data_IF_709080426956
#
_entry.id   IF_709080426956
#
_cell.length_a   1.000
_cell.length_b   1.000
_cell.length_c   1.000
_cell.angle_alpha   90.00
_cell.angle_beta   90.00
_cell.angle_gamma   90.00
#
_symmetry.space_group_name_H-M   'P 1'
#
loop_
_entity.id
_entity.type
_entity.pdbx_description
1 polymer ?
#
# COMPACT_ATOMS: atom_id res chain seq x y z
N UNK A 1 4.89 -7.63 11.05
CA UNK A 1 4.10 -8.97 10.21
C UNK A 1 4.74 -10.19 10.16
N UNK A 2 6.65 -10.35 10.54
CA UNK A 2 6.95 -11.34 11.04
C UNK A 2 6.41 -12.55 11.93
N UNK A 3 6.53 -11.91 13.00
CA UNK A 3 5.94 -12.55 14.18
C UNK A 3 4.34 -13.39 14.21
N UNK A 4 3.53 -12.73 12.96
CA UNK A 4 2.14 -13.15 12.75
C UNK A 4 2.47 -14.40 11.52
N UNK A 5 3.29 -13.95 10.31
CA UNK A 5 3.71 -14.99 9.55
C UNK A 5 4.32 -16.23 10.32
N UNK A 6 4.92 -16.23 10.97
CA UNK A 6 5.59 -17.30 12.34
C UNK A 6 4.33 -17.83 13.00
N UNK A 7 3.24 -17.52 13.77
CA UNK A 7 2.21 -17.98 14.07
C UNK A 7 1.57 -18.47 12.98
N UNK A 8 1.50 -18.14 11.86
CA UNK A 8 0.81 -18.97 10.60
C UNK A 8 -0.20 -17.77 9.98
N UNK A 9 -0.13 -16.84 10.86
CA UNK A 9 -1.30 -15.85 10.21
C UNK A 9 -1.18 -15.52 8.96
N UNK A 10 -1.96 -15.14 7.74
CA UNK A 10 -1.89 -14.29 6.85
C UNK A 10 -1.20 -12.74 7.15
N UNK A 11 -0.86 -11.93 6.37
CA UNK A 11 -0.38 -10.68 6.55
C UNK A 11 -0.57 -9.78 5.36
N UNK A 12 -0.97 -8.75 5.39
CA UNK A 12 -1.37 -7.98 4.08
C UNK A 12 -1.03 -6.40 4.68
N UNK A 13 -0.73 -5.64 3.65
CA UNK A 13 -0.44 -4.38 3.43
C UNK A 13 -1.02 -3.47 2.42
N UNK A 14 -1.76 -2.53 3.08
CA UNK A 14 -2.83 -1.39 2.27
C UNK A 14 -2.14 -0.02 2.29
N UNK A 15 -2.11 1.04 1.17
CA UNK A 15 -1.85 2.39 1.36
C UNK A 15 -1.90 2.94 0.26
N UNK A 16 -2.38 4.43 0.38
CA UNK A 16 -2.81 5.04 -0.53
C UNK A 16 -1.07 5.39 -1.34
N UNK A 17 0.18 5.43 -0.82
CA UNK A 17 1.77 5.49 -1.22
C UNK A 17 2.08 4.61 -2.23
N UNK A 18 2.82 5.01 -2.25
CA UNK A 18 3.77 4.24 -2.84
C UNK A 18 3.60 2.67 -1.74
N UNK A 19 4.26 1.29 -1.89
CA UNK A 19 4.31 0.15 -1.06
C UNK A 19 5.68 0.02 -0.48
N UNK A 20 6.44 1.12 -1.10
CA UNK A 20 7.66 1.10 -1.02
C UNK A 20 8.28 2.80 -0.10
N UNK A 21 7.06 3.35 -0.02
CA UNK A 21 7.09 4.32 1.07
C UNK A 21 7.18 3.69 2.65
N UNK A 22 8.22 4.64 3.35
CA UNK A 22 8.29 4.22 4.72
C UNK A 22 7.16 3.50 5.87
N UNK A 23 6.25 4.01 5.48
CA UNK A 23 4.91 3.33 6.64
C UNK A 23 4.75 2.36 6.19
N UNK A 24 4.85 1.66 4.92
CA UNK A 24 4.15 0.17 4.44
C UNK A 24 5.43 -0.55 4.35
N UNK A 25 7.05 0.14 4.03
CA UNK A 25 8.40 -0.32 4.15
C UNK A 25 8.59 -1.36 5.38
N UNK A 26 7.94 -0.07 6.82
CA UNK A 26 8.56 -0.73 7.96
C UNK A 26 7.71 -1.95 8.48
N UNK A 27 6.53 -2.53 7.61
CA UNK A 27 6.22 -3.58 8.00
C UNK A 27 6.70 -5.12 7.63
N UNK A 28 7.99 -4.77 6.77
CA UNK A 28 8.64 -5.92 5.37
C UNK A 28 10.22 -5.70 5.22
N UNK A 29 10.60 -3.82 4.99
CA UNK A 29 12.04 -3.72 4.75
C UNK A 29 13.01 -3.25 6.05
N UNK A 30 14.02 -3.53 5.89
CA UNK A 30 15.24 -2.96 6.62
C UNK A 30 16.36 -2.22 5.70
N UNK A 31 16.01 -0.83 5.83
CA UNK A 31 16.98 -0.21 5.02
C UNK A 31 17.32 0.94 5.54
N UNK A 32 18.96 1.75 6.44
CA UNK A 32 19.26 2.66 6.51
C UNK A 32 18.73 3.73 5.82
N UNK A 33 18.26 3.98 4.54
CA UNK A 33 17.65 5.24 4.49
C UNK A 33 16.40 4.75 3.53
N UNK A 34 15.34 5.69 4.31
CA UNK A 34 14.10 5.54 3.67
C UNK A 34 13.11 5.45 1.79
N UNK A 35 14.78 6.69 1.61
CA UNK A 35 14.63 6.61 0.39
C UNK A 35 14.77 5.90 -0.48
N UNK A 36 15.74 4.61 0.05
CA UNK A 36 16.10 3.48 -1.35
C UNK A 36 14.74 2.93 -1.50
N UNK A 37 13.86 3.43 -2.20
CA UNK A 37 12.81 2.51 -2.73
C UNK A 37 12.67 1.69 -3.88
N UNK A 38 13.78 1.55 -5.14
CA UNK A 38 14.34 1.44 -6.04
C UNK A 38 16.30 1.16 -6.21
N UNK A 39 16.70 0.46 -6.78
CA UNK A 39 18.02 0.26 -7.07
C UNK A 39 18.61 1.52 -7.40
N UNK A 40 17.82 2.42 -8.14
CA UNK A 40 18.32 3.66 -8.75
C UNK A 40 18.30 4.94 -7.78
N UNK A 41 18.03 4.57 -6.50
CA UNK A 41 17.69 5.43 -5.27
C UNK A 41 19.07 5.42 -4.22
N UNK A 42 19.45 4.38 -4.49
CA UNK A 42 20.78 3.84 -3.86
C UNK A 42 21.91 4.22 -4.67
N UNK A 43 22.83 5.03 -3.94
CA UNK A 43 24.32 5.10 -4.08
C UNK A 43 25.03 4.40 -4.30
N UNK A 44 26.34 4.46 -5.70
CA UNK A 44 26.62 3.60 -5.85
C UNK A 44 27.58 2.60 -5.03
N UNK A 45 28.47 3.39 -4.26
CA UNK A 45 29.07 2.70 -3.78
C UNK A 45 28.38 1.52 -2.20
N UNK A 46 26.93 1.77 -2.20
CA UNK A 46 25.56 1.06 -1.64
C UNK A 46 25.51 0.23 -1.86
N UNK A 47 25.39 0.03 -3.21
CA UNK A 47 24.80 -0.50 -4.28
C UNK A 47 24.77 -2.29 -3.99
N UNK A 48 25.13 -2.94 -3.02
CA UNK A 48 25.16 -4.42 -2.83
C UNK A 48 24.24 -4.32 -1.26
N UNK A 49 23.70 -3.20 -0.89
CA UNK A 49 22.27 -3.46 0.01
C UNK A 49 20.85 -3.30 -0.64
N UNK A 50 20.12 -4.03 -0.87
CA UNK A 50 18.89 -4.69 -1.63
C UNK A 50 17.98 -3.84 -1.31
N UNK A 51 17.16 -2.71 -2.28
CA UNK A 51 16.25 -2.10 -2.27
C UNK A 51 15.11 -1.94 -1.72
N UNK A 52 14.15 -1.02 -1.42
CA UNK A 52 12.93 -2.35 -0.63
C UNK A 52 12.24 -2.54 -1.78
N UNK A 53 12.26 -2.15 -2.63
CA UNK A 53 11.26 -2.91 -4.15
C UNK A 53 11.67 -4.60 -3.84
N UNK A 54 13.12 -4.91 -3.84
CA UNK A 54 13.79 -6.09 -4.16
C UNK A 54 13.50 -6.52 -2.05
N UNK A 55 13.71 -5.86 -1.43
CA UNK A 55 13.16 -6.63 -0.28
C UNK A 55 11.69 -7.11 -0.28
N UNK A 56 10.86 -6.45 -0.31
CA UNK A 56 9.16 -6.85 -0.72
C UNK A 56 8.86 -7.90 -1.92
N UNK A 57 10.22 -8.48 -1.99
CA UNK A 57 9.85 -9.42 -3.13
C UNK A 57 11.25 -10.96 -2.96
N UNK A 58 11.95 -10.73 -2.30
CA UNK A 58 12.97 -11.65 -2.11
C UNK A 58 12.92 -11.93 -0.49
N UNK A 59 12.96 -11.18 0.57
CA UNK A 59 13.36 -11.08 1.67
C UNK A 59 11.97 -11.38 2.25
N UNK A 60 12.19 -11.90 3.63
CA UNK A 60 10.85 -11.85 4.71
C UNK A 60 11.12 -10.68 6.09
N UNK A 61 10.11 -10.46 6.27
CA UNK A 61 8.52 -10.49 5.56
C UNK A 61 7.47 -10.79 4.06
N UNK A 62 8.48 -9.87 3.50
CA UNK A 62 7.60 -9.59 2.63
C UNK A 62 7.37 -10.30 1.22
N UNK A 63 8.35 -11.19 0.93
CA UNK A 63 7.81 -12.00 -0.35
C UNK A 63 6.96 -13.10 -0.03
N UNK A 64 6.72 -12.90 1.94
CA UNK A 64 5.50 -14.31 2.07
C UNK A 64 4.19 -13.33 2.80
N UNK A 65 4.00 -11.75 2.03
CA UNK A 65 2.99 -11.24 2.64
C UNK A 65 1.50 -12.03 1.21
N UNK A 66 0.33 -11.85 1.63
CA UNK A 66 -0.67 -12.10 1.33
C UNK A 66 -1.12 -11.05 0.11
N UNK A 67 -0.93 -9.75 1.03
CA UNK A 67 -1.99 -9.29 0.28
C UNK A 67 -0.96 -7.76 0.33
N UNK A 68 -0.86 -6.99 -1.01
CA UNK A 68 0.31 -5.97 -0.91
C UNK A 68 -0.74 -4.88 -2.31
N UNK A 69 -1.12 -3.89 -1.45
CA UNK A 69 -1.78 -3.11 -2.56
C UNK A 69 -1.32 -1.48 -2.04
N UNK A 70 -1.24 -0.80 -3.42
CA UNK A 70 -0.59 0.18 -2.86
C UNK A 70 -0.69 1.30 -4.36
N UNK A 71 0.43 2.41 -4.63
CA UNK A 71 1.31 2.79 -5.51
C UNK A 71 3.00 2.40 -5.59
N UNK A 72 3.44 2.83 -6.97
CA UNK A 72 4.57 2.76 -6.56
C UNK A 72 5.25 1.91 -7.68
N UNK A 73 4.51 1.20 -8.77
CA UNK A 73 4.63 0.35 -9.69
C UNK A 73 6.05 0.61 -10.50
N UNK A 74 6.79 1.55 -10.68
CA UNK A 74 7.67 2.31 -10.92
C UNK A 74 8.91 1.55 -10.34
N UNK A 75 8.63 1.33 -8.89
CA UNK A 75 9.84 1.44 -8.76
C UNK A 75 10.45 -0.13 -8.70
N UNK A 76 9.36 -0.91 -9.50
CA UNK A 76 9.67 -2.53 -9.40
C UNK A 76 9.56 -3.34 -11.04
N UNK A 77 9.80 -1.83 -12.27
CA UNK A 77 10.01 -2.06 -13.46
C UNK A 77 11.28 -1.37 -14.11
N UNK A 78 11.97 -2.18 -15.24
CA UNK A 78 13.21 -1.37 -15.44
C UNK A 78 13.04 0.17 -16.08
N UNK A 79 13.85 1.01 -16.73
CA UNK A 79 13.67 2.51 -17.08
C UNK A 79 13.48 2.42 -18.16
N UNK A 80 13.06 0.77 -19.51
CA UNK A 80 12.97 0.16 -20.57
C UNK A 80 11.84 -0.26 -20.56
N UNK A 81 11.01 -0.76 -19.46
CA UNK A 81 10.06 -1.19 -19.53
C UNK A 81 8.78 -0.96 -20.64
N UNK A 82 7.95 -1.55 -20.95
CA UNK A 82 6.57 -1.16 -22.18
C UNK A 82 6.29 0.40 -21.54
N UNK A 83 5.54 0.22 -20.44
CA UNK A 83 5.12 2.06 -19.84
C UNK A 83 6.29 3.05 -20.25
N UNK A 84 7.44 3.02 -20.23
CA UNK A 84 8.36 3.75 -20.32
C UNK A 84 8.69 4.47 -18.83
N UNK A 85 7.93 4.39 -18.13
CA UNK A 85 7.89 4.94 -16.28
C UNK A 85 8.63 3.94 -15.43
N UNK A 86 9.19 3.25 -15.84
CA UNK A 86 10.16 2.38 -14.53
C UNK A 86 11.46 2.76 -14.32
N UNK A 87 11.82 2.78 -13.08
CA UNK A 87 12.88 3.56 -12.66
C UNK A 87 14.12 3.02 -12.57
N UNK A 88 14.12 1.53 -12.63
CA UNK A 88 15.15 0.46 -12.09
C UNK A 88 16.14 0.37 -12.93
N UNK A 89 17.60 0.57 -12.77
CA UNK A 89 18.90 0.74 -13.53
C UNK A 89 19.81 -1.00 -13.91
N UNK A 90 19.01 -1.65 -12.74
CA UNK A 90 19.04 -2.89 -12.90
C UNK A 90 18.82 -3.76 -14.06
N UNK A 91 17.98 -3.56 -14.90
CA UNK A 91 17.50 -4.01 -15.91
C UNK A 91 16.18 -4.98 -15.37
N UNK A 92 15.92 -5.42 -14.21
CA UNK A 92 14.70 -6.13 -13.84
C UNK A 92 13.03 -5.57 -13.77
N UNK A 93 12.51 -6.80 -13.98
CA UNK A 93 10.94 -6.84 -13.86
C UNK A 93 10.58 -7.49 -12.25
N UNK A 94 10.62 -6.38 -11.21
CA UNK A 94 10.67 -6.93 -10.19
C UNK A 94 8.83 -7.88 -9.85
N UNK A 95 8.14 -7.35 -10.79
CA UNK A 95 6.67 -7.61 -10.99
C UNK A 95 6.92 -9.35 -11.33
N UNK A 96 7.65 -9.47 -12.72
CA UNK A 96 7.47 -10.90 -13.66
C UNK A 96 8.57 -11.50 -12.63
N UNK A 97 9.42 -11.17 -12.31
CA UNK A 97 10.09 -12.22 -10.73
C UNK A 97 9.21 -12.52 -9.58
N UNK A 98 8.69 -11.87 -9.57
CA UNK A 98 7.37 -11.95 -8.08
C UNK A 98 6.03 -13.15 -8.53
N UNK A 99 5.70 -12.97 -9.56
CA UNK A 99 5.27 -14.43 -10.68
C UNK A 99 5.75 -15.60 -10.17
N UNK A 100 6.89 -15.75 -10.97
CA UNK A 100 7.97 -16.16 -11.28
C UNK A 100 8.07 -17.32 -10.05
N UNK A 101 8.70 -16.37 -9.08
CA UNK A 101 8.77 -16.67 -7.71
C UNK A 101 7.33 -17.79 -7.18
N UNK A 102 6.27 -17.45 -7.26
CA UNK A 102 5.40 -17.79 -6.99
C UNK A 102 4.60 -19.06 -7.47
N UNK A 103 5.22 -19.15 -9.17
CA UNK A 103 4.97 -20.22 -9.93
C UNK A 103 6.30 -21.38 -9.28
N UNK A 104 7.47 -21.26 -8.97
CA UNK A 104 8.30 -21.82 -8.48
C UNK A 104 8.43 -22.66 -6.89
N UNK A 105 7.16 -21.99 -6.52
CA UNK A 105 6.98 -22.21 -4.75
C UNK A 105 5.37 -22.68 -5.07
N UNK A 106 4.82 -23.58 -6.15
CA UNK A 106 3.73 -23.85 -5.83
C UNK A 106 2.66 -22.98 -5.66
N UNK A 107 2.87 -21.30 -5.24
CA UNK A 107 1.59 -20.18 -5.20
C UNK A 107 1.10 -19.91 -5.90
N UNK A 108 -0.31 -19.64 -6.00
CA UNK A 108 -1.31 -19.06 -6.57
C UNK A 108 -1.37 -17.40 -6.79
N UNK A 109 -0.98 -16.83 -7.69
CA UNK A 109 -0.67 -15.57 -7.15
C UNK A 109 -1.01 -14.58 -8.48
N UNK A 110 -1.73 -13.31 -8.26
CA UNK A 110 -2.26 -12.32 -9.25
C UNK A 110 -1.43 -11.16 -8.84
N UNK A 111 -1.20 -10.75 -10.21
CA UNK A 111 -0.82 -9.36 -10.00
C UNK A 111 -1.99 -8.55 -10.27
N UNK A 112 -2.58 -6.92 -10.13
CA UNK A 112 -3.57 -6.26 -10.33
C UNK A 112 -3.22 -4.76 -10.51
N UNK A 113 -3.85 -4.42 -11.40
CA UNK A 113 -3.60 -2.87 -11.37
C UNK A 113 -4.66 -1.54 -11.84
N UNK A 114 -5.92 -2.39 -11.62
CA UNK A 114 -7.11 -1.55 -11.60
C UNK A 114 -8.09 -1.91 -10.41
N UNK A 115 -8.94 -1.22 -10.20
CA UNK A 115 -10.22 -1.88 -9.37
C UNK A 115 -11.22 -3.10 -9.65
N UNK A 116 -11.15 -3.72 -11.24
CA UNK A 116 -12.27 -4.25 -11.96
C UNK A 116 -11.00 -5.75 -11.95
N UNK A 117 -9.88 -5.66 -11.93
CA UNK A 117 -8.81 -6.92 -11.70
C UNK A 117 -8.57 -6.68 -10.82
N UNK A 118 -8.45 -6.34 -9.55
CA UNK A 118 -9.14 -6.66 -7.66
C UNK A 118 -10.12 -7.23 -7.71
N UNK A 119 -11.49 -6.58 -8.08
CA UNK A 119 -12.53 -7.60 -8.13
C UNK A 119 -12.55 -9.09 -8.85
N UNK A 120 -11.86 -9.40 -9.90
CA UNK A 120 -11.38 -10.83 -10.31
C UNK A 120 -10.57 -11.55 -9.36
N UNK A 121 -9.21 -11.29 -8.45
CA UNK A 121 -8.87 -11.01 -7.92
C UNK A 121 -9.39 -11.96 -6.23
N UNK A 122 -10.27 -10.65 -5.99
CA UNK A 122 -11.30 -11.17 -4.81
C UNK A 122 -11.83 -12.48 -4.97
N UNK A 123 -12.52 -12.97 -6.37
CA UNK A 123 -13.34 -13.98 -7.46
C UNK A 123 -12.70 -15.19 -7.24
N UNK A 124 -11.37 -14.74 -7.57
CA UNK A 124 -10.22 -16.20 -7.76
C UNK A 124 -9.98 -16.54 -6.43
N UNK A 125 -9.70 -16.03 -5.42
CA UNK A 125 -9.12 -15.98 -4.05
C UNK A 125 -7.81 -16.70 -3.95
N UNK A 126 -6.86 -16.32 -5.01
CA UNK A 126 -5.44 -16.31 -5.20
C UNK A 126 -4.58 -16.53 -3.75
N UNK A 127 -3.38 -17.15 -3.21
CA UNK A 127 -2.81 -17.51 -2.30
C UNK A 127 -1.94 -15.86 -1.84
N UNK A 128 -1.83 -15.29 -3.07
CA UNK A 128 -0.90 -14.31 -2.87
C UNK A 128 -1.65 -12.91 -4.18
N UNK A 129 -2.24 -11.76 -3.93
CA UNK A 129 -1.81 -10.36 -4.71
C UNK A 129 -1.06 -9.44 -4.56
N UNK A 130 -0.68 -9.36 -5.65
CA UNK A 130 -0.15 -7.74 -5.56
C UNK A 130 -0.77 -6.78 -6.52
N UNK A 131 -0.97 -5.57 -5.62
CA UNK A 131 -1.88 -4.50 -6.63
C UNK A 131 -1.20 -3.78 -6.47
N UNK A 132 -0.67 -3.28 -7.65
CA UNK A 132 0.60 -2.12 -7.68
C UNK A 132 -0.70 -0.50 -8.96
N UNK A 133 -1.79 0.16 -8.13
CA UNK A 133 -2.70 0.92 -8.83
C UNK A 133 -2.52 1.91 -9.66
N UNK A 134 -1.05 2.26 -9.39
CA UNK A 134 -0.67 3.73 -9.70
C UNK A 134 1.03 3.47 -10.43
N UNK A 135 1.74 4.43 -11.13
CA UNK A 135 3.15 4.34 -11.48
C UNK A 135 3.76 5.20 -10.07
N UNK A 136 3.54 6.00 -9.22
CA UNK A 136 3.60 6.92 -8.09
C UNK A 136 3.05 6.99 -7.13
N UNK A 137 2.68 7.27 -6.01
CA UNK A 137 1.69 7.15 -4.87
C UNK A 137 0.36 7.59 -5.62
N UNK A 138 -0.50 6.74 -5.17
CA UNK A 138 -2.22 7.19 -5.87
C UNK A 138 -2.52 7.96 -6.08
N UNK A 139 -3.66 8.44 -6.32
CA UNK A 139 -3.80 10.09 -6.80
C UNK A 139 -4.90 10.20 -5.48
N UNK A 140 -4.81 11.26 -4.90
CA UNK A 140 -5.45 11.91 -3.50
C UNK A 140 -6.85 11.92 -4.18
N UNK A 141 -7.81 11.30 -3.16
CA UNK A 141 -9.25 11.23 -3.16
C UNK A 141 -10.26 12.16 -3.44
N UNK A 142 -9.95 13.52 -3.81
CA UNK A 142 -10.36 14.56 -4.39
C UNK A 142 -10.63 14.18 -6.28
N UNK A 143 -9.41 13.68 -6.34
CA UNK A 143 -9.27 13.43 -7.72
C UNK A 143 -9.39 12.36 -8.84
N UNK A 144 -9.55 11.00 -7.73
CA UNK A 144 -9.90 9.94 -8.38
C UNK A 144 -11.59 10.06 -8.70
N UNK A 145 -12.35 11.13 -8.58
CA UNK A 145 -13.42 11.34 -9.35
C UNK A 145 -13.64 11.16 -10.50
N UNK A 146 -12.56 11.51 -11.46
CA UNK A 146 -12.90 11.00 -12.92
C UNK A 146 -12.57 9.74 -13.30
N UNK A 147 -13.72 9.32 -14.54
CA UNK A 147 -13.96 8.06 -14.73
C UNK A 147 -12.53 7.22 -15.03
N UNK A 148 -11.61 7.96 -15.42
CA UNK A 148 -10.34 7.14 -16.10
C UNK A 148 -9.43 6.60 -15.32
N UNK A 149 -9.29 6.91 -13.93
CA UNK A 149 -7.66 6.91 -12.75
C UNK A 149 -7.55 4.93 -12.84
N UNK A 150 -9.14 4.01 -12.96
CA UNK A 150 -9.53 2.61 -12.44
C UNK A 150 -8.87 2.04 -10.82
N UNK A 151 -8.26 3.61 -10.23
CA UNK A 151 -7.38 2.97 -8.80
C UNK A 151 -8.44 2.40 -7.61
N UNK A 152 -8.45 1.45 -7.03
CA UNK A 152 -9.76 1.78 -5.77
C UNK A 152 -9.54 2.56 -4.80
N UNK A 153 -10.62 3.00 -3.97
CA UNK A 153 -10.25 3.65 -2.71
C UNK A 153 -9.49 3.19 -2.27
N UNK A 154 -9.39 3.63 -0.85
CA UNK A 154 -8.82 3.20 0.62
C UNK A 154 -9.61 1.91 0.70
N UNK A 155 -11.22 2.46 1.04
CA UNK A 155 -11.79 1.43 1.22
C UNK A 155 -12.14 0.05 0.91
N UNK A 156 -12.08 0.67 -0.74
CA UNK A 156 -12.19 -0.97 -1.84
C UNK A 156 -11.31 -1.42 -1.27
N UNK A 157 -9.60 -1.63 -1.31
CA UNK A 157 -8.53 -1.93 -0.81
C UNK A 157 -8.64 -2.80 0.31
N UNK A 158 -9.15 -1.80 1.54
CA UNK A 158 -9.55 -2.59 2.82
C UNK A 158 -10.35 -3.97 2.80
N UNK A 159 -11.54 -4.03 2.20
CA UNK A 159 -12.40 -5.01 1.94
C UNK A 159 -11.76 -5.84 1.38
N UNK A 160 -11.25 -5.26 -0.27
CA UNK A 160 -10.65 -6.71 -0.62
C UNK A 160 -9.46 -7.36 0.48
N UNK A 161 -8.65 -6.52 1.15
CA UNK A 161 -7.44 -7.12 1.63
C UNK A 161 -8.02 -8.03 2.65
N UNK A 162 -9.18 -7.26 3.57
CA UNK A 162 -9.77 -8.58 4.75
C UNK A 162 -10.12 -9.44 3.91
N UNK A 163 -11.29 -9.65 2.96
CA UNK A 163 -11.78 -10.59 1.97
C UNK A 163 -10.35 -11.78 1.80
N UNK A 164 -9.39 -11.16 1.51
CA UNK A 164 -8.44 -12.23 0.72
C UNK A 164 -7.92 -12.40 1.90
N UNK A 165 -7.79 -11.99 2.96
CA UNK A 165 -7.11 -12.78 4.17
C UNK A 165 -7.52 -13.46 5.32
N UNK A 166 -8.79 -14.10 5.22
CA UNK A 166 -9.31 -14.76 6.22
C UNK A 166 -8.29 -16.21 5.88
N UNK A 167 -8.56 -16.22 7.37
CA UNK A 167 -7.57 -17.60 7.40
C UNK A 167 -7.67 -18.18 9.02
N UNK A 168 -7.87 -19.33 9.16
CA UNK A 168 -8.29 -19.89 10.71
C UNK A 168 -7.93 -19.70 11.63
N UNK A 169 -6.12 -19.26 11.08
CA UNK A 169 -5.06 -18.98 12.37
C UNK A 169 -5.28 -17.07 12.81
N UNK A 170 -6.42 -16.47 11.61
CA UNK A 170 -6.37 -14.91 11.53
C UNK A 170 -5.09 -14.16 10.97
N UNK A 171 -5.16 -12.91 10.62
CA UNK A 171 -3.89 -12.02 9.80
C UNK A 171 -4.23 -10.80 11.03
N UNK A 172 -2.73 -10.24 9.79
CA UNK A 172 -2.68 -9.08 10.19
C UNK A 172 -2.54 -8.26 9.13
N UNK A 173 -3.35 -6.88 9.30
CA UNK A 173 -2.92 -6.42 8.17
C UNK A 173 -2.97 -4.83 8.23
N UNK A 174 -1.99 -3.97 7.86
CA UNK A 174 -1.54 -2.81 7.93
C UNK A 174 -2.45 -2.08 6.92
N UNK A 175 -3.07 -0.75 6.90
CA UNK A 175 -3.70 0.30 6.08
C UNK A 175 -3.50 1.73 6.64
N UNK A 176 -2.95 2.32 5.59
CA UNK A 176 -2.31 3.49 5.33
C UNK A 176 -3.21 4.65 4.47
N UNK A 177 -3.65 5.73 5.30
CA UNK A 177 -4.20 6.79 4.78
C UNK A 177 -2.77 7.99 4.44
N UNK A 178 -1.87 7.02 3.92
CA UNK A 178 -0.40 8.03 3.98
C UNK A 178 -0.54 9.18 2.82
N UNK A 179 -1.44 9.56 2.15
CA UNK A 179 -1.50 10.95 1.65
C UNK A 179 -1.95 12.01 1.97
N UNK A 180 -2.57 11.83 3.67
CA UNK A 180 -2.87 12.71 4.19
C UNK A 180 -1.54 13.51 4.83
N UNK A 181 -0.61 13.06 4.68
CA UNK A 181 0.90 13.51 5.07
C UNK A 181 1.20 14.64 4.08
N UNK A 182 1.15 14.06 2.72
CA UNK A 182 1.76 14.77 1.24
C UNK A 182 0.53 15.92 1.28
N UNK A 183 -0.60 15.88 1.43
CA UNK A 183 -2.00 16.93 1.42
C UNK A 183 -1.11 18.40 2.58
N UNK A 184 -0.90 18.24 3.75
CA UNK A 184 -0.72 18.99 4.95
C UNK A 184 0.79 19.63 4.45
N UNK A 185 1.98 18.74 3.98
CA UNK A 185 3.15 19.13 3.47
C UNK A 185 3.07 20.57 2.37
N UNK A 186 1.79 20.32 1.86
CA UNK A 186 1.26 21.15 0.72
C UNK A 186 0.62 22.18 0.77
N UNK A 187 0.20 22.69 2.68
CA UNK A 187 -0.52 23.33 3.05
C UNK A 187 -1.91 23.46 2.46
N UNK A 188 -2.30 21.98 1.82
CA UNK A 188 -3.75 22.32 1.45
C UNK A 188 -4.84 21.02 2.44
N UNK A 189 -4.82 22.22 3.48
CA UNK A 189 -6.28 21.22 4.33
C UNK A 189 -7.69 21.04 3.71
N UNK A 190 -7.31 21.29 2.91
CA UNK A 190 -8.76 20.55 1.93
C UNK A 190 -8.52 19.12 1.46
N UNK A 191 -7.49 18.98 0.58
CA UNK A 191 -7.10 17.62 0.73
C UNK A 191 -6.58 16.62 1.71
N UNK A 192 -6.04 17.36 2.57
CA UNK A 192 -5.70 16.03 3.67
C UNK A 192 -7.04 15.81 5.08
N UNK A 193 -7.99 16.47 4.74
CA UNK A 193 -9.43 16.26 5.22
C UNK A 193 -10.41 15.68 4.73
N UNK A 194 -10.05 15.24 2.92
CA UNK A 194 -10.53 14.56 2.38
C UNK A 194 -10.09 13.29 2.56
N UNK A 195 -8.64 12.97 2.20
CA UNK A 195 -7.68 11.81 2.29
C UNK A 195 -8.34 11.47 3.91
N UNK A 196 -8.18 12.01 5.08
CA UNK A 196 -8.78 11.99 6.08
C UNK A 196 -10.22 11.18 6.44
N UNK A 197 -11.30 11.56 5.97
CA UNK A 197 -12.37 11.10 5.79
C UNK A 197 -12.49 9.45 4.35
N UNK A 198 -11.27 9.49 3.52
CA UNK A 198 -11.07 8.54 3.01
C UNK A 198 -10.48 7.05 4.04
N UNK A 199 -9.79 7.84 4.78
CA UNK A 199 -9.41 6.66 6.11
C UNK A 199 -10.57 6.20 7.14
N UNK A 200 -11.14 7.15 7.55
CA UNK A 200 -12.63 7.06 8.18
C UNK A 200 -13.45 5.95 7.81
N UNK A 201 -13.73 6.08 5.82
CA UNK A 201 -14.63 5.10 5.59
C UNK A 201 -13.71 3.67 5.64
N UNK A 202 -12.32 3.61 5.37
CA UNK A 202 -11.78 2.22 5.78
C UNK A 202 -11.84 1.74 6.93
N UNK A 203 -11.95 2.72 8.30
CA UNK A 203 -11.91 2.67 9.13
C UNK A 203 -13.35 1.61 9.53
N UNK A 204 -14.59 2.13 8.68
CA UNK A 204 -15.86 1.79 9.31
C UNK A 204 -16.05 0.42 8.34
N UNK A 205 -15.45 0.43 6.83
CA UNK A 205 -15.14 -0.63 6.58
C UNK A 205 -14.50 -1.72 7.09
N UNK A 206 -13.11 -1.81 7.45
CA UNK A 206 -13.02 -2.71 8.56
C UNK A 206 -14.11 -2.99 9.65
N UNK A 207 -14.56 -2.11 10.16
CA UNK A 207 -15.56 -2.44 11.52
C UNK A 207 -16.51 -3.51 10.59
N UNK A 208 -17.27 -3.33 9.57
CA UNK A 208 -18.37 -3.88 8.91
C UNK A 208 -17.79 -5.31 8.34
N UNK A 209 -16.63 -5.37 7.87
CA UNK A 209 -16.16 -6.44 7.28
C UNK A 209 -15.32 -7.66 8.53
N UNK A 210 -15.56 -7.08 10.03
CA UNK A 210 -14.79 -7.70 10.63
C UNK A 210 -15.62 -7.91 12.39
N UNK A 211 -15.14 -9.30 12.78
CA UNK A 211 -15.99 -9.43 13.88
C UNK A 211 -15.18 -8.85 15.69
N UNK A 212 -15.57 -7.45 15.93
CA UNK A 212 -14.98 -7.23 17.42
C UNK A 212 -14.97 -7.79 18.30
N UNK A 213 -15.14 -9.27 18.70
CA UNK A 213 -14.93 -10.79 19.41
C UNK A 213 -13.63 -11.30 19.40
N UNK A 214 -13.12 -11.06 18.36
CA UNK A 214 -12.00 -11.86 17.86
C UNK A 214 -11.08 -10.96 16.62
N UNK A 215 -11.32 -9.49 16.59
CA UNK A 215 -10.62 -8.69 15.89
C UNK A 215 -10.27 -6.87 17.10
N UNK A 216 -9.02 -6.92 17.24
CA UNK A 216 -8.45 -5.67 17.59
C UNK A 216 -7.92 -4.95 16.24
N UNK A 217 -8.64 -3.52 16.27
CA UNK A 217 -8.61 -2.78 15.35
C UNK A 217 -7.86 -1.44 16.02
N UNK A 218 -6.69 -0.79 15.75
CA UNK A 218 -5.93 0.33 16.24
C UNK A 218 -5.63 1.02 15.33
N UNK A 219 -6.24 2.47 15.66
CA UNK A 219 -6.01 3.69 14.63
C UNK A 219 -4.95 4.44 15.56
N UNK A 220 -4.33 5.20 15.06
CA UNK A 220 -3.17 6.22 15.43
C UNK A 220 -2.33 7.12 13.84
N UNK A 221 -1.68 7.99 14.44
CA UNK A 221 -0.89 8.73 13.17
C UNK A 221 0.83 8.25 14.18
N UNK A 222 1.82 8.28 12.98
CA UNK A 222 3.24 8.33 13.41
C UNK A 222 3.58 9.33 13.21
N UNK A 223 2.77 10.48 12.99
CA UNK A 223 3.31 12.42 13.39
C UNK A 223 1.85 12.99 12.76
N UNK A 224 2.00 14.17 13.77
CA UNK A 224 1.28 15.55 13.77
C UNK A 224 1.66 16.02 12.43
N UNK A 225 1.20 17.47 12.15
CA UNK A 225 1.45 18.82 11.31
C UNK A 225 1.07 19.97 11.55
N UNK A 226 1.62 21.11 11.43
CA UNK A 226 1.56 21.99 12.32
C UNK A 226 0.09 22.91 11.56
N UNK A 227 -0.65 22.25 10.95
CA UNK A 227 -2.39 22.90 11.00
C UNK A 227 -2.69 23.28 12.06
N UNK A 228 -3.36 24.49 12.08
CA UNK A 228 -3.90 24.88 13.57
C UNK A 228 -5.70 25.52 12.52
N UNK A 229 -6.42 25.13 13.58
CA UNK A 229 -7.60 25.35 13.76
C UNK A 229 -8.13 26.90 14.83
N UNK A 230 -7.88 28.13 13.48
CA UNK A 230 -8.14 29.21 14.54
C UNK A 230 -9.60 29.48 14.97
N UNK A 231 -10.05 30.52 15.65
CA UNK A 231 -11.33 31.07 16.27
C UNK A 231 -11.74 32.59 14.85
N UNK A 232 -12.73 32.93 14.82
CA UNK A 232 -13.81 33.05 15.66
C UNK A 232 -14.96 32.23 15.05
N UNK A 233 -15.03 31.12 14.14
CA UNK A 233 -16.45 30.76 13.34
C UNK A 233 -17.52 30.72 13.99
N UNK A 234 -18.76 30.66 13.59
CA UNK A 234 -19.54 29.95 14.63
C UNK A 234 -20.28 28.82 14.18
N UNK A 235 -20.87 27.93 15.18
CA UNK A 235 -20.95 26.10 14.54
C UNK A 235 -21.99 26.42 13.78
N UNK A 236 -21.70 24.86 12.49
CA UNK A 236 -22.01 25.22 11.19
C UNK A 236 -21.42 25.77 10.18
N UNK A 237 -20.75 26.27 10.11
CA UNK A 237 -19.36 27.28 9.78
C UNK A 237 -18.88 26.08 8.65
N UNK A 238 -18.77 26.28 7.13
CA UNK A 238 -17.82 25.11 6.49
C UNK A 238 -16.65 25.28 7.42
N UNK A 239 -15.92 24.26 6.84
CA UNK A 239 -14.13 24.04 7.64
C UNK A 239 -13.66 24.70 6.42
N UNK A 240 -13.94 23.89 4.89
CA UNK A 240 -13.71 24.53 3.53
C UNK A 240 -14.41 25.26 2.48
#
# INVERSE_FOLDING_TARGET
MTHAQNAGKKTGIVSTTRITHATPAAAFGRSPDRNWEADSDIPPAKRACPDLARQLIENDPGKRLNVVFGGGKRNFQPRNSASGKGRRNDARDLIQEWLHNAVLSNVSARYVENKYQLKDAIASAPDRVLGLFSENHMEFESEKKKPVSGEPTLAEMTEAAIELLQNPNGFVLLVEGGRIDHALHCTNAKRAILETLALEKAINTALLSTNPVDTLILVGADHSHVMTINGYPKRGNPIL
#
